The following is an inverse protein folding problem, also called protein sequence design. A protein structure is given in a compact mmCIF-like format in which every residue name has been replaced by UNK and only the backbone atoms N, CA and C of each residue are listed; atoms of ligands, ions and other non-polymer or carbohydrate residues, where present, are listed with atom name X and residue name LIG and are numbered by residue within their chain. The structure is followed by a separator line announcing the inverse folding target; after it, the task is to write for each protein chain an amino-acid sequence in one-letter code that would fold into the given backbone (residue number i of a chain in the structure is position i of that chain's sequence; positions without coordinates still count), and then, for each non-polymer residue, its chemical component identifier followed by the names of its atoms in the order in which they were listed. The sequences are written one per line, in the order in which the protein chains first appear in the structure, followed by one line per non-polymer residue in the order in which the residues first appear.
data_IF_614463060003
#
_entry.id   IF_614463060003
#
_cell.length_a   1.000
_cell.length_b   1.000
_cell.length_c   1.000
_cell.angle_alpha   90.00
_cell.angle_beta   90.00
_cell.angle_gamma   90.00
#
_symmetry.space_group_name_H-M   'P 1'
#
loop_
_entity.id
_entity.type
_entity.pdbx_description
1 polymer ?
#
# COMPACT_ATOMS: atom_id res chain seq x y z
N UNK A 1 6.74 -14.07 -9.00
CA UNK A 1 6.69 -13.20 -8.44
C UNK A 1 4.87 -12.62 -9.44
N UNK A 2 3.90 -12.69 -8.62
CA UNK A 2 2.44 -12.60 -9.56
C UNK A 2 2.42 -11.12 -9.46
N UNK A 3 3.32 -9.99 -8.95
CA UNK A 3 3.23 -8.79 -8.70
C UNK A 3 3.70 -8.39 -9.77
N UNK A 4 3.45 -6.65 -10.47
CA UNK A 4 4.06 -5.89 -11.16
C UNK A 4 3.89 -4.81 -10.64
N UNK A 5 5.12 -4.25 -11.62
CA UNK A 5 5.69 -2.21 -11.02
C UNK A 5 5.59 -1.48 -12.52
N UNK A 6 5.27 -0.81 -12.52
CA UNK A 6 4.99 -0.14 -14.08
C UNK A 6 5.09 1.35 -13.72
N UNK A 7 6.08 2.27 -14.72
CA UNK A 7 6.34 3.52 -14.22
C UNK A 7 6.21 3.96 -15.86
N UNK A 8 5.69 5.49 -16.41
CA UNK A 8 5.32 6.17 -17.01
C UNK A 8 5.57 7.68 -16.74
N UNK A 9 6.85 7.99 -17.57
CA UNK A 9 7.56 9.04 -17.76
C UNK A 9 7.33 10.12 -18.76
N UNK A 10 6.57 11.49 -18.82
CA UNK A 10 6.36 12.19 -19.89
C UNK A 10 7.28 12.62 -20.60
N UNK A 11 7.33 12.73 -22.13
CA UNK A 11 8.95 12.28 -22.93
C UNK A 11 9.65 13.82 -22.79
N UNK A 12 8.89 14.74 -22.31
CA UNK A 12 9.87 16.08 -21.41
C UNK A 12 10.03 16.10 -20.38
N UNK A 13 10.03 15.06 -19.65
CA UNK A 13 10.19 15.22 -18.57
C UNK A 13 11.55 13.93 -17.95
N UNK A 14 12.05 13.09 -19.28
CA UNK A 14 12.35 11.93 -18.93
C UNK A 14 14.05 12.41 -19.79
N UNK A 15 14.97 12.12 -19.32
CA UNK A 15 16.75 12.04 -19.01
C UNK A 15 16.96 11.54 -20.96
N UNK A 16 17.74 12.15 -21.55
CA UNK A 16 18.07 13.59 -21.51
C UNK A 16 17.38 14.56 -21.56
N UNK A 17 16.28 14.71 -21.78
CA UNK A 17 15.78 15.88 -22.07
C UNK A 17 14.91 16.74 -20.89
N UNK A 18 14.87 15.51 -19.99
CA UNK A 18 14.34 16.39 -18.52
C UNK A 18 14.79 15.57 -17.16
N UNK A 19 14.31 16.30 -16.18
CA UNK A 19 14.95 15.56 -14.58
C UNK A 19 14.84 14.88 -13.93
N UNK A 20 13.81 13.34 -14.87
CA UNK A 20 13.87 11.98 -14.38
C UNK A 20 15.04 11.44 -14.75
N UNK A 21 15.79 10.75 -14.01
CA UNK A 21 16.42 9.09 -14.51
C UNK A 21 15.77 8.04 -14.11
N UNK A 22 15.52 7.11 -14.60
CA UNK A 22 15.54 5.54 -13.82
C UNK A 22 16.85 5.29 -13.73
N UNK A 23 17.21 4.72 -12.48
CA UNK A 23 18.53 4.29 -11.95
C UNK A 23 18.37 2.89 -11.77
N UNK A 24 17.43 2.46 -11.31
CA UNK A 24 17.57 1.22 -10.89
C UNK A 24 16.33 0.00 -10.68
N UNK A 25 15.90 -1.24 -10.68
CA UNK A 25 14.59 -2.01 -10.00
C UNK A 25 15.36 -3.37 -9.93
N UNK A 26 14.51 -3.35 -8.66
CA UNK A 26 15.04 -5.05 -8.09
C UNK A 26 13.61 -5.58 -7.83
N UNK A 27 13.54 -7.20 -8.00
CA UNK A 27 12.58 -7.83 -7.27
C UNK A 27 12.82 -8.85 -6.37
N UNK A 28 12.19 -9.13 -5.08
CA UNK A 28 12.45 -9.94 -4.08
C UNK A 28 11.87 -10.82 -3.90
N UNK A 29 11.51 -12.13 -3.37
CA UNK A 29 10.55 -12.84 -2.76
C UNK A 29 10.94 -13.11 -1.12
N UNK A 30 9.62 -13.31 -0.45
CA UNK A 30 9.93 -13.68 1.03
C UNK A 30 10.38 -15.09 1.38
N UNK A 31 9.58 -15.69 0.14
CA UNK A 31 10.00 -17.16 0.32
C UNK A 31 10.53 -17.76 -1.09
N UNK A 32 11.52 -18.95 -0.57
CA UNK A 32 11.98 -19.65 -1.67
C UNK A 32 10.75 -20.75 -2.68
N UNK A 33 9.98 -20.90 -1.96
CA UNK A 33 8.37 -21.80 -2.34
C UNK A 33 7.42 -21.61 -2.75
N UNK A 34 7.30 -20.12 -2.63
CA UNK A 34 5.70 -19.41 -2.70
C UNK A 34 5.89 -18.25 -3.34
N UNK A 35 6.70 -18.08 -4.60
CA UNK A 35 7.05 -16.29 -4.87
C UNK A 35 6.25 -15.29 -5.11
N UNK A 36 4.94 -16.05 -4.69
CA UNK A 36 3.61 -14.87 -4.79
C UNK A 36 3.65 -13.80 -3.62
N UNK A 37 4.40 -13.90 -2.66
CA UNK A 37 4.90 -12.93 -1.42
C UNK A 37 6.09 -11.84 -1.66
N UNK A 38 6.54 -10.91 -1.93
CA UNK A 38 7.54 -10.11 -1.85
C UNK A 38 7.51 -8.41 -1.98
N UNK A 39 8.56 -7.66 -2.55
CA UNK A 39 8.63 -6.78 -3.11
C UNK A 39 8.64 -6.50 -4.32
N UNK A 40 8.95 -5.24 -5.21
CA UNK A 40 9.55 -4.58 -6.08
C UNK A 40 9.98 -3.78 -6.15
N UNK A 41 11.02 -3.07 -6.52
CA UNK A 41 12.03 -1.88 -6.36
C UNK A 41 11.53 -1.02 -7.53
N UNK A 42 11.76 0.35 -7.77
CA UNK A 42 12.17 1.23 -8.78
C UNK A 42 12.63 2.42 -8.00
N UNK A 43 13.72 3.06 -8.33
CA UNK A 43 14.83 3.59 -8.50
C UNK A 43 14.72 4.98 -9.45
N UNK A 44 14.63 6.23 -8.88
CA UNK A 44 14.73 7.30 -9.61
C UNK A 44 15.17 8.41 -9.70
N UNK A 45 16.02 9.24 -10.40
CA UNK A 45 16.66 10.03 -9.94
C UNK A 45 15.70 11.22 -10.33
N UNK A 46 15.31 12.33 -9.63
CA UNK A 46 14.11 13.00 -10.33
C UNK A 46 14.32 14.40 -9.61
N UNK A 47 15.19 15.58 -10.40
CA UNK A 47 15.89 16.72 -10.40
C UNK A 47 17.38 16.09 -9.56
N UNK A 48 17.80 16.51 -8.82
CA UNK A 48 18.58 16.42 -7.65
C UNK A 48 18.43 15.28 -6.63
N UNK A 49 17.03 14.61 -6.26
CA UNK A 49 16.85 13.73 -5.92
C UNK A 49 16.83 12.65 -6.23
N UNK A 50 16.62 11.51 -5.05
CA UNK A 50 16.70 9.90 -5.28
C UNK A 50 16.14 9.66 -4.68
N UNK A 51 14.72 8.98 -5.28
CA UNK A 51 13.30 8.51 -4.85
C UNK A 51 13.33 6.87 -5.32
N UNK A 52 13.05 6.33 -4.13
CA UNK A 52 12.73 5.03 -4.06
C UNK A 52 11.37 4.86 -4.49
N UNK A 53 10.28 3.79 -4.66
CA UNK A 53 8.81 3.40 -5.11
C UNK A 53 9.49 1.73 -4.78
N UNK A 54 8.59 1.73 -3.71
CA UNK A 54 8.41 0.15 -3.49
C UNK A 54 6.95 -0.57 -3.54
N UNK A 55 7.11 -1.26 -4.47
CA UNK A 55 5.32 -2.07 -4.08
C UNK A 55 5.44 -3.84 -3.37
N UNK A 56 4.95 -3.69 -2.44
CA UNK A 56 4.88 -4.83 -2.09
C UNK A 56 3.52 -6.03 -1.79
N UNK A 57 3.94 -7.29 -1.42
CA UNK A 57 2.66 -8.22 -1.12
C UNK A 57 2.87 -8.82 0.28
N UNK A 58 2.75 -8.57 1.22
CA UNK A 58 2.84 -8.91 2.77
C UNK A 58 2.11 -9.97 3.03
N UNK A 59 2.77 -10.81 3.49
CA UNK A 59 2.18 -12.01 4.20
C UNK A 59 0.65 -12.41 4.41
N UNK A 60 -0.48 -12.87 4.16
CA UNK A 60 -2.11 -12.62 4.50
C UNK A 60 -2.17 -12.95 5.47
N UNK A 61 -1.31 -13.72 6.23
CA UNK A 61 -1.62 -15.12 7.69
C UNK A 61 -0.39 -14.21 8.90
N UNK A 62 -0.89 -14.27 10.11
CA UNK A 62 0.11 -13.36 11.06
C UNK A 62 0.97 -12.03 10.92
N UNK A 63 0.38 -11.46 11.92
CA UNK A 63 0.96 -10.04 11.84
C UNK A 63 2.33 -10.09 12.31
N UNK A 64 2.98 -11.02 13.28
CA UNK A 64 4.42 -11.71 12.97
C UNK A 64 5.25 -11.63 11.42
N UNK A 65 4.24 -12.23 10.53
CA UNK A 65 5.25 -12.32 9.65
C UNK A 65 5.32 -11.34 8.44
N UNK A 66 4.25 -10.61 8.62
CA UNK A 66 3.99 -9.33 8.05
C UNK A 66 5.18 -8.43 8.03
N UNK A 67 5.38 -8.09 9.82
CA UNK A 67 6.27 -7.37 10.48
C UNK A 67 7.52 -7.96 10.07
N UNK A 68 8.49 -9.34 9.81
CA UNK A 68 9.36 -9.63 9.51
C UNK A 68 9.16 -8.99 8.22
N UNK A 69 8.41 -9.18 7.53
CA UNK A 69 8.54 -8.69 5.81
C UNK A 69 8.84 -7.62 5.62
N UNK A 70 8.46 -6.94 6.25
CA UNK A 70 8.92 -5.32 6.46
C UNK A 70 10.02 -4.94 6.86
N UNK A 71 10.61 -5.64 7.68
CA UNK A 71 12.01 -5.78 8.21
C UNK A 71 12.85 -6.46 7.04
N UNK A 72 12.41 -7.24 6.81
CA UNK A 72 13.04 -7.71 5.61
C UNK A 72 13.42 -7.10 4.17
N UNK A 73 12.37 -6.10 3.56
CA UNK A 73 12.22 -5.53 2.84
C UNK A 73 13.37 -4.17 3.37
N UNK A 74 13.07 -3.72 4.83
CA UNK A 74 14.25 -2.86 4.59
C UNK A 74 15.90 -2.90 4.96
N UNK A 75 16.05 -4.03 5.11
CA UNK A 75 17.12 -4.79 5.13
C UNK A 75 17.64 -4.60 3.60
N UNK A 76 16.95 -5.14 2.95
CA UNK A 76 17.84 -5.37 1.43
C UNK A 76 17.60 -3.99 0.82
N UNK A 77 16.43 -3.07 1.34
CA UNK A 77 16.63 -1.94 0.66
C UNK A 77 18.35 -1.33 0.97
N UNK A 78 18.54 -1.44 2.36
CA UNK A 78 20.19 -1.25 2.37
C UNK A 78 21.35 -1.75 1.53
N UNK A 79 20.66 -3.24 2.53
CA UNK A 79 22.11 -4.06 0.99
C UNK A 79 22.44 -3.78 -0.60
N UNK A 80 21.38 -3.63 -0.87
CA UNK A 80 21.61 -3.55 -2.35
C UNK A 80 21.29 -2.52 -3.23
N UNK A 81 21.40 -1.24 -2.02
CA UNK A 81 21.43 0.06 -3.00
C UNK A 81 22.42 1.02 -2.04
N UNK A 82 22.55 0.68 -0.88
CA UNK A 82 24.23 0.76 0.08
C UNK A 82 25.37 0.25 -0.21
N UNK A 83 24.88 -0.87 -0.58
CA UNK A 83 26.04 -2.22 -0.47
C UNK A 83 26.23 -2.33 0.87
N UNK A 84 25.55 -1.82 1.80
CA UNK A 84 25.94 -1.82 3.85
C UNK A 84 24.54 -2.56 4.10
N UNK A 85 24.98 -3.37 4.75
CA UNK A 85 23.41 -3.82 5.63
C UNK A 85 23.53 -3.01 7.45
N UNK A 86 24.52 -2.14 7.56
CA UNK A 86 24.39 -1.22 8.74
C UNK A 86 24.27 -0.12 8.38
N UNK A 87 23.45 0.41 7.21
CA UNK A 87 22.86 1.62 7.19
C UNK A 87 21.42 1.40 7.05
N UNK A 88 20.87 2.52 7.59
CA UNK A 88 19.03 2.49 7.83
C UNK A 88 18.98 2.85 5.96
N UNK A 89 17.95 2.01 5.75
CA UNK A 89 17.55 2.05 4.14
C UNK A 89 16.91 3.68 4.00
N UNK A 90 16.18 4.55 5.03
CA UNK A 90 16.32 6.03 5.04
C UNK A 90 17.49 7.08 4.90
N UNK A 91 18.45 6.48 4.51
CA UNK A 91 19.55 7.11 4.35
C UNK A 91 20.27 6.60 3.03
N UNK A 92 19.62 5.63 2.28
CA UNK A 92 19.96 5.41 1.28
C UNK A 92 19.49 6.83 -0.11
N UNK A 93 18.25 6.40 0.24
CA UNK A 93 16.86 7.61 -0.90
C UNK A 93 16.82 8.75 -0.19
N UNK A 94 16.61 9.70 -0.90
CA UNK A 94 16.03 10.85 -0.22
C UNK A 94 14.32 11.10 -0.02
N UNK A 95 14.05 10.03 -0.76
CA UNK A 95 12.27 10.14 -0.53
C UNK A 95 12.23 8.28 -0.83
N UNK A 96 10.89 7.44 -0.12
CA UNK A 96 11.02 6.21 0.11
C UNK A 96 9.33 6.43 -0.26
N UNK A 97 8.54 6.40 -0.92
CA UNK A 97 7.78 5.51 -0.99
C UNK A 97 7.05 4.35 -1.51
N UNK A 98 6.38 3.74 0.05
CA UNK A 98 6.09 2.51 -0.13
C UNK A 98 4.63 2.03 0.15
N UNK A 99 4.26 1.48 -1.44
CA UNK A 99 2.42 1.01 -1.27
C UNK A 99 2.69 -0.25 -1.40
N UNK A 100 1.19 -1.05 -1.85
CA UNK A 100 0.89 -2.66 -2.26
C UNK A 100 0.14 -3.21 -1.12
N UNK A 101 -0.14 -4.41 -1.56
CA UNK A 101 -0.84 -5.15 -0.33
C UNK A 101 -0.38 -5.13 1.29
N UNK A 102 -0.71 -4.57 2.03
CA UNK A 102 0.29 -4.61 3.33
C UNK A 102 -0.39 -5.77 4.00
N UNK A 103 -1.81 -6.50 3.33
CA UNK A 103 -2.53 -7.21 4.65
C UNK A 103 -3.08 -7.29 5.87
N UNK A 104 -2.31 -5.59 5.81
CA UNK A 104 -2.95 -5.71 7.42
C UNK A 104 -4.77 -5.52 8.00
N UNK A 105 -5.04 -6.42 8.35
CA UNK A 105 -6.48 -6.63 9.21
C UNK A 105 -6.97 -5.57 10.05
N UNK A 106 -8.56 -5.57 10.03
CA UNK A 106 -8.83 -4.59 10.81
C UNK A 106 -9.59 -5.56 12.46
N UNK A 107 -8.91 -5.49 13.35
CA UNK A 107 -8.83 -5.82 14.74
C UNK A 107 -10.30 -5.59 15.34
N UNK A 108 -11.28 -5.85 14.93
CA UNK A 108 -12.49 -5.88 15.46
C UNK A 108 -13.77 -6.58 15.03
N UNK A 109 -14.74 -7.19 15.28
CA UNK A 109 -15.76 -7.80 15.45
C UNK A 109 -17.02 -7.51 14.93
N UNK A 110 -17.83 -7.75 13.95
CA UNK A 110 -18.58 -7.33 13.35
C UNK A 110 -19.73 -6.53 13.86
N UNK A 111 -19.63 -6.76 15.20
CA UNK A 111 -21.05 -5.76 16.50
C UNK A 111 -19.80 -4.60 16.18
N UNK A 112 -18.73 -4.37 16.35
CA UNK A 112 -17.91 -3.10 16.41
C UNK A 112 -18.27 -2.60 14.94
N UNK A 113 -18.06 -3.09 13.66
CA UNK A 113 -17.76 -2.38 12.54
C UNK A 113 -18.32 -2.36 11.53
N UNK A 114 -19.62 -2.77 12.04
CA UNK A 114 -21.06 -2.97 10.82
C UNK A 114 -21.23 -1.67 11.11
N UNK A 115 -21.77 -0.70 12.45
CA UNK A 115 -22.52 0.28 12.75
C UNK A 115 -21.32 1.49 12.18
N UNK A 116 -19.68 0.90 12.06
CA UNK A 116 -19.34 2.06 11.56
C UNK A 116 -19.36 1.83 10.12
N UNK A 117 -19.28 1.28 9.46
CA UNK A 117 -19.18 1.13 7.90
C UNK A 117 -20.77 1.74 7.79
N UNK A 118 -21.97 1.69 8.02
CA UNK A 118 -23.33 2.33 7.89
C UNK A 118 -23.47 3.52 7.92
N UNK A 119 -22.64 3.93 9.42
CA UNK A 119 -22.19 5.87 9.13
C UNK A 119 -21.12 6.41 8.28
N UNK A 120 -20.41 5.27 8.12
CA UNK A 120 -19.21 5.52 7.18
C UNK A 120 -18.08 6.08 7.68
N UNK A 121 -18.06 5.99 8.96
CA UNK A 121 -17.44 6.66 10.12
C UNK A 121 -15.21 5.61 10.04
N UNK A 122 -14.70 6.18 8.98
CA UNK A 122 -13.56 5.55 8.57
C UNK A 122 -12.52 6.18 9.69
N UNK A 123 -12.93 7.33 10.59
CA UNK A 123 -11.72 7.57 11.35
C UNK A 123 -11.88 6.59 12.56
N UNK A 124 -13.36 6.62 13.32
CA UNK A 124 -13.41 5.62 14.20
C UNK A 124 -12.99 4.12 13.47
N UNK A 125 -13.77 3.94 12.56
CA UNK A 125 -12.98 2.30 11.58
C UNK A 125 -11.12 2.13 12.07
N UNK A 126 -10.31 3.19 11.60
CA UNK A 126 -9.00 2.85 11.31
C UNK A 126 -8.63 2.77 12.47
N UNK A 127 -9.27 3.01 14.35
CA UNK A 127 -9.00 2.89 15.12
C UNK A 127 -8.68 0.99 15.40
N UNK A 128 -9.61 0.65 14.78
CA UNK A 128 -8.89 -1.08 15.13
C UNK A 128 -8.32 -1.73 13.84
N UNK A 129 -7.37 -0.68 12.98
CA UNK A 129 -6.67 -1.05 12.07
C UNK A 129 -5.26 -1.54 12.47
N UNK A 130 -5.32 -3.15 12.25
CA UNK A 130 -3.57 -3.88 12.84
C UNK A 130 -2.03 -3.25 12.66
N UNK A 131 -2.43 -1.82 11.57
CA UNK A 131 -1.04 -1.11 11.62
C UNK A 131 -0.80 0.02 12.45
N UNK A 132 -2.03 0.11 13.26
CA UNK A 132 -2.10 1.09 14.29
C UNK A 132 -1.43 0.54 16.04
N UNK A 133 -1.67 -1.26 15.78
CA UNK A 133 -0.69 -1.56 17.04
C UNK A 133 0.67 -1.97 17.15
N UNK A 134 0.89 -2.46 17.93
CA UNK A 134 2.89 -2.87 18.16
C UNK A 134 3.14 -3.20 16.84
N UNK A 135 2.97 -4.35 16.48
CA UNK A 135 3.68 -4.74 15.12
C UNK A 135 3.26 -3.76 13.88
N UNK A 136 2.64 -2.67 13.62
CA UNK A 136 2.10 -2.17 12.49
C UNK A 136 3.23 -0.45 12.97
N UNK A 137 3.37 -0.21 13.77
CA UNK A 137 4.25 0.78 14.43
C UNK A 137 5.39 1.11 14.17
N UNK A 138 6.11 0.16 13.66
CA UNK A 138 7.37 -0.23 12.72
C UNK A 138 7.34 0.93 11.65
N UNK A 139 6.47 1.25 10.64
CA UNK A 139 6.42 2.12 10.12
C UNK A 139 6.46 3.72 10.32
N UNK A 140 5.31 3.66 11.39
CA UNK A 140 6.20 5.51 12.09
C UNK A 140 7.45 5.31 12.56
N UNK A 141 7.75 4.33 13.32
CA UNK A 141 9.56 4.54 13.79
C UNK A 141 10.21 4.51 12.61
N UNK A 142 10.30 4.22 11.29
CA UNK A 142 11.07 4.90 10.34
C UNK A 142 10.43 6.13 9.60
N UNK A 143 9.95 6.77 10.16
CA UNK A 143 9.25 7.77 9.79
C UNK A 143 8.46 8.33 8.62
N UNK A 144 7.81 6.73 7.80
CA UNK A 144 7.30 6.84 7.47
C UNK A 144 5.20 7.08 7.65
N UNK A 145 4.96 7.80 6.52
CA UNK A 145 3.73 8.68 6.49
C UNK A 145 2.41 8.23 5.97
N UNK A 146 1.55 8.48 6.26
CA UNK A 146 -0.08 8.01 5.81
C UNK A 146 -0.69 9.12 5.57
N UNK A 147 -1.42 9.41 4.54
CA UNK A 147 -2.16 10.15 4.30
C UNK A 147 -3.26 9.68 5.12
N UNK A 148 -4.54 10.65 5.48
CA UNK A 148 -5.93 10.21 5.73
C UNK A 148 -6.68 8.98 5.34
N UNK A 149 -7.33 8.25 5.55
CA UNK A 149 -7.98 7.19 4.95
C UNK A 149 -9.13 7.60 5.02
N UNK A 150 -9.95 8.23 3.36
CA UNK A 150 -11.12 8.62 3.73
C UNK A 150 -12.09 7.70 3.01
N UNK A 151 -11.85 6.71 2.04
CA UNK A 151 -12.28 5.49 1.35
C UNK A 151 -12.75 4.42 1.88
N UNK A 152 -13.75 3.64 1.66
CA UNK A 152 -14.46 2.66 2.70
C UNK A 152 -13.45 1.39 2.31
N UNK A 153 -13.46 0.30 3.07
CA UNK A 153 -12.18 -1.00 3.38
C UNK A 153 -12.36 -1.46 1.63
N UNK A 154 -11.07 -1.58 1.15
CA UNK A 154 -10.92 -2.32 -0.03
C UNK A 154 -11.07 -3.83 -0.39
N UNK A 155 -10.88 -4.40 0.99
CA UNK A 155 -10.72 -5.29 1.03
C UNK A 155 -11.96 -6.50 1.82
N UNK A 156 -12.42 -7.96 1.99
CA UNK A 156 -12.55 -8.05 0.40
C UNK A 156 -14.00 -8.06 0.18
N UNK A 157 -14.07 -8.16 -0.97
CA UNK A 157 -15.06 -7.08 -1.79
C UNK A 157 -15.78 -8.48 -2.20
N UNK A 158 -17.45 -8.41 -2.42
CA UNK A 158 -18.09 -9.59 -3.02
C UNK A 158 -17.95 -9.40 -4.70
N UNK A 159 -17.99 -10.80 -4.82
CA UNK A 159 -17.53 -10.96 -6.32
C UNK A 159 -19.45 -10.74 -7.04
N UNK A 160 -19.18 -9.97 -8.86
CA UNK A 160 -20.74 -9.70 -8.63
C UNK A 160 -21.59 -8.70 -8.32
N UNK A 161 -20.65 -7.89 -7.09
CA UNK A 161 -21.64 -6.74 -6.59
C UNK A 161 -21.88 -5.79 -7.77
N UNK A 162 -23.21 -5.28 -7.15
CA UNK A 162 -23.73 -3.94 -7.91
C UNK A 162 -22.69 -2.71 -8.20
N UNK A 163 -22.80 -1.39 -8.77
CA UNK A 163 -22.06 -0.54 -8.54
C UNK A 163 -22.54 0.11 -6.87
N UNK A 164 -21.77 1.03 -6.33
CA UNK A 164 -21.77 0.87 -4.86
C UNK A 164 -23.00 2.25 -4.82
N UNK A 165 -24.07 1.73 -4.17
CA UNK A 165 -25.01 2.23 -3.69
C UNK A 165 -24.93 2.47 -1.92
N UNK A 166 -24.87 3.49 -1.28
CA UNK A 166 -24.53 3.46 0.28
C UNK A 166 -26.28 4.28 0.52
N UNK A 167 -27.11 4.16 -0.18
CA UNK A 167 -28.50 4.71 0.14
C UNK A 167 -29.25 3.36 0.60
N UNK A 168 -28.64 2.14 0.26
CA UNK A 168 -29.14 0.99 0.35
C UNK A 168 -29.21 0.31 1.53
N UNK A 169 -29.76 -0.17 2.35
CA UNK A 169 -29.93 -0.48 3.38
C UNK A 169 -29.06 -1.51 3.92
N UNK A 170 -28.72 -2.63 2.63
CA UNK A 170 -27.94 -3.81 2.38
C UNK A 170 -26.82 -3.54 2.15
N UNK A 171 -26.49 -2.60 1.78
CA UNK A 171 -24.83 -2.10 0.79
C UNK A 171 -24.09 -2.98 1.16
N UNK A 172 -24.00 -3.29 2.59
CA UNK A 172 -22.55 -3.78 3.29
C UNK A 172 -22.54 -5.05 2.52
N UNK A 173 -23.69 -5.92 3.16
CA UNK A 173 -23.70 -7.52 2.64
C UNK A 173 -23.69 -7.50 0.85
N UNK A 174 -23.81 -6.27 0.66
CA UNK A 174 -23.73 -6.27 -0.84
C UNK A 174 -22.12 -6.04 -1.71
N UNK A 175 -21.66 -5.41 -0.68
CA UNK A 175 -20.29 -4.70 -1.10
C UNK A 175 -19.11 -6.09 -1.10
N UNK A 176 -19.28 -6.35 0.11
CA UNK A 176 -18.72 -7.00 1.15
C UNK A 176 -18.83 -8.61 1.52
N UNK A 177 -17.66 -9.40 1.36
CA UNK A 177 -17.82 -10.94 1.67
C UNK A 177 -17.75 -10.83 3.15
N UNK A 178 -19.07 -11.04 4.18
CA UNK A 178 -18.97 -11.15 5.58
C UNK A 178 -18.86 -12.53 5.85
N UNK A 179 -19.36 -13.66 5.02
CA UNK A 179 -19.28 -14.81 5.48
C UNK A 179 -17.89 -15.32 4.70
N UNK A 180 -17.26 -16.09 5.58
CA UNK A 180 -16.53 -17.34 4.99
C UNK A 180 -17.13 -18.29 3.66
N UNK A 181 -17.37 -18.27 2.45
CA UNK A 181 -17.54 -19.31 1.52
C UNK A 181 -16.30 -19.82 1.42
N UNK A 182 -16.12 -21.70 1.60
CA UNK A 182 -15.07 -22.40 1.32
C UNK A 182 -16.02 -22.84 -0.10
N UNK A 183 -14.60 -22.06 -0.57
CA UNK A 183 -14.91 -21.66 -2.56
C UNK A 183 -15.26 -23.04 -2.98
N UNK A 184 -15.91 -23.24 -4.05
CA UNK A 184 -16.36 -24.33 -4.83
C UNK A 184 -15.36 -24.24 -6.42
N UNK A 185 -14.37 -25.37 -6.35
CA UNK A 185 -13.91 -24.89 -7.47
C UNK A 185 -14.66 -25.65 -8.99
N UNK A 186 -15.22 -24.21 -9.60
CA UNK A 186 -15.64 -24.67 -10.43
C UNK A 186 -16.14 -23.65 -11.42
N UNK A 187 -16.62 -22.27 -11.05
CA UNK A 187 -16.63 -21.04 -12.15
C UNK A 187 -15.70 -20.28 -12.76
N UNK A 188 -15.55 -20.64 -14.06
CA UNK A 188 -14.54 -19.78 -14.74
C UNK A 188 -15.73 -18.59 -14.88
N UNK A 189 -15.90 -17.79 -14.13
CA UNK A 189 -15.89 -16.16 -14.92
C UNK A 189 -14.89 -15.45 -14.08
N UNK A 190 -14.48 -14.90 -15.44
CA UNK A 190 -13.27 -13.96 -15.23
C UNK A 190 -13.84 -12.76 -14.59
N UNK A 191 -13.95 -13.03 -13.17
CA UNK A 191 -14.71 -11.90 -12.50
C UNK A 191 -13.04 -11.16 -11.92
N UNK A 192 -14.10 -9.73 -11.43
CA UNK A 192 -12.89 -8.62 -11.20
C UNK A 192 -12.22 -8.83 -10.17
N UNK A 193 -11.02 -8.28 -9.48
CA UNK A 193 -10.50 -8.71 -7.74
C UNK A 193 -11.48 -8.30 -7.11
N UNK A 194 -10.92 -8.97 -5.79
CA UNK A 194 -11.77 -9.09 -4.77
C UNK A 194 -11.13 -7.50 -3.91
N UNK A 195 -10.28 -7.51 -4.39
CA UNK A 195 -9.52 -6.15 -3.97
C UNK A 195 -10.28 -4.30 -5.44
N UNK A 196 -10.82 -3.35 -4.23
CA UNK A 196 -10.74 -2.00 -5.57
C UNK A 196 -9.39 -1.66 -5.41
N UNK A 197 -8.90 -0.73 -6.63
CA UNK A 197 -8.06 -0.40 -6.69
C UNK A 197 -7.93 0.94 -5.48
N UNK A 198 -6.51 1.79 -5.27
CA UNK A 198 -6.34 2.57 -4.78
C UNK A 198 -5.07 3.57 -5.57
N UNK A 199 -5.44 4.53 -5.54
CA UNK A 199 -4.34 5.56 -6.09
C UNK A 199 -4.29 7.31 -4.95
N UNK A 200 -3.46 7.60 -5.62
CA UNK A 200 -2.18 8.46 -4.98
C UNK A 200 -1.88 9.80 -5.54
N UNK A 201 -1.95 10.89 -5.64
CA UNK A 201 -1.02 12.08 -5.62
C UNK A 201 -0.05 12.39 -5.05
N UNK A 202 1.09 12.53 -5.03
CA UNK A 202 2.07 13.29 -4.67
C UNK A 202 2.96 14.16 -5.32
N UNK A 203 3.23 15.53 -4.76
CA UNK A 203 3.88 17.07 -4.90
C UNK A 203 5.11 16.84 -4.56
N UNK A 204 6.32 16.18 -5.28
CA UNK A 204 7.86 16.27 -5.37
C UNK A 204 8.15 17.85 -5.56
N UNK A 205 8.88 18.75 -4.57
CA UNK A 205 9.22 20.24 -4.80
C UNK A 205 10.71 19.63 -5.28
N UNK A 206 11.24 20.60 -6.42
CA UNK A 206 12.69 20.64 -6.48
C UNK A 206 13.56 21.43 -5.95
N UNK A 207 14.28 21.18 -4.72
CA UNK A 207 15.06 21.51 -3.64
C UNK A 207 15.67 23.52 -4.41
N UNK A 208 14.47 24.10 -5.16
CA UNK A 208 15.23 25.13 -5.37
C UNK A 208 15.73 26.47 -4.46
N UNK A 209 16.10 26.20 -3.69
CA UNK A 209 16.89 27.29 -2.49
C UNK A 209 15.63 28.03 -1.01
N UNK A 210 14.12 27.50 -1.81
CA UNK A 210 13.44 27.66 -0.56
C UNK A 210 12.35 27.02 -0.71
N UNK A 211 11.90 26.13 0.37
CA UNK A 211 11.35 25.12 0.55
C UNK A 211 10.05 25.55 0.30
N UNK A 212 9.04 25.31 -0.04
CA UNK A 212 7.55 25.67 0.26
C UNK A 212 7.42 25.12 1.46
N UNK A 213 6.17 25.77 2.29
CA UNK A 213 5.97 25.46 3.21
C UNK A 213 4.90 24.47 3.66
N UNK A 214 5.01 23.36 2.71
CA UNK A 214 4.23 22.18 2.47
C UNK A 214 4.88 21.41 1.77
N UNK A 215 5.29 20.55 2.54
CA UNK A 215 5.99 19.09 1.60
C UNK A 215 4.57 17.98 1.00
N UNK A 216 3.39 18.00 1.82
CA UNK A 216 2.48 17.39 1.33
C UNK A 216 0.78 18.26 1.44
N UNK A 217 0.50 18.41 0.11
CA UNK A 217 -0.70 18.48 0.06
C UNK A 217 -1.13 17.43 -0.36
N UNK A 218 -1.86 16.98 -0.19
CA UNK A 218 -3.10 15.44 0.08
C UNK A 218 -4.66 16.34 -1.09
N UNK A 219 -4.19 16.49 -2.24
CA UNK A 219 -5.78 16.66 -3.08
C UNK A 219 -6.11 15.52 -2.60
N UNK A 220 -7.62 15.58 -2.23
CA UNK A 220 -8.12 14.53 -1.79
C UNK A 220 -8.38 13.37 -2.61
N UNK A 221 -7.25 12.73 -3.24
CA UNK A 221 -7.73 11.03 -3.72
C UNK A 221 -5.92 10.62 -3.09
N UNK A 222 -6.34 10.26 -2.15
CA UNK A 222 -4.94 9.81 -1.01
C UNK A 222 -4.18 8.29 -0.85
N UNK A 223 -2.93 7.74 -1.27
CA UNK A 223 -2.48 6.78 -1.06
C UNK A 223 -2.14 6.47 0.40
N UNK A 224 -2.84 5.67 0.89
CA UNK A 224 -2.70 4.66 1.88
C UNK A 224 -3.61 4.38 1.47
N UNK A 225 -3.07 2.62 1.14
CA UNK A 225 -4.41 1.78 1.59
C UNK A 225 -4.58 0.81 2.39
N UNK A 226 -5.04 1.27 3.42
CA UNK A 226 -5.52 0.24 4.66
C UNK A 226 -7.29 0.23 5.35
N UNK A 227 -7.87 -0.38 4.65
CA UNK A 227 -8.75 -1.23 6.05
C UNK A 227 -8.88 -2.53 4.75
N UNK A 228 -8.87 -3.60 5.37
CA UNK A 228 -9.28 -4.88 5.00
C UNK A 228 -10.45 -5.23 6.07
N UNK A 229 -11.73 -5.41 5.96
CA UNK A 229 -12.27 -6.39 6.61
C UNK A 229 -12.36 -7.61 6.95
N UNK A 230 -11.67 -7.61 8.45
CA UNK A 230 -11.41 -9.22 9.22
C UNK A 230 -12.66 -10.24 8.74
N UNK A 231 -12.48 -11.41 8.43
CA UNK A 231 -12.97 -12.68 8.67
C UNK A 231 -12.26 -13.30 10.01
#
# INVERSE_FOLDING_TARGET
MGDAMACWIRESMRSPNGPVTPLAYRAFSFTRINGSKGALTLVLKMYDQVVCFVGCHMPASGVKGRFRARQHIRQKLAQVYSYSSEVDFTRVFHHVIWAGDFNFRLQASPEVYMPLLEKQDMESLLQYDESREDFGQDMVLHQMREAPVRFLPTYKKADGRPPLNTEDPDWILKEYQTQMKKGVLGQRVLMASDHSPVGCGLHLFALDGEAPPVFFEGSAEGAYAKSQLAS
#
